data_IF_364368050558
#
_entry.id   IF_364368050558
#
_cell.length_a   1.000
_cell.length_b   1.000
_cell.length_c   1.000
_cell.angle_alpha   90.00
_cell.angle_beta   90.00
_cell.angle_gamma   90.00
#
_symmetry.space_group_name_H-M   'P 1'
#
loop_
_entity.id
_entity.type
_entity.pdbx_description
1 polymer ?
#
# COMPACT_ATOMS: atom_id res chain seq x y z
N UNK A 1 24.47 17.17 8.05
CA UNK A 1 24.72 16.11 9.27
C UNK A 1 23.53 16.67 9.73
N UNK A 2 22.98 15.77 10.83
CA UNK A 2 22.66 15.23 11.29
C UNK A 2 20.59 15.30 11.65
N UNK A 3 20.13 14.85 10.30
CA UNK A 3 18.82 14.72 10.30
C UNK A 3 19.07 12.81 9.91
N UNK A 4 19.58 12.05 9.46
CA UNK A 4 19.56 10.63 8.98
C UNK A 4 19.74 10.30 10.11
N UNK A 5 20.44 11.00 11.17
CA UNK A 5 20.80 9.68 12.60
C UNK A 5 19.45 10.04 13.97
N UNK A 6 18.26 10.76 13.18
CA UNK A 6 17.03 10.35 14.09
C UNK A 6 15.74 9.83 13.12
N UNK A 7 15.90 10.10 11.97
CA UNK A 7 15.10 8.92 11.24
C UNK A 7 15.19 7.73 10.50
N UNK A 8 15.19 6.84 11.46
CA UNK A 8 15.26 5.50 11.17
C UNK A 8 14.19 5.55 10.24
N UNK A 9 14.94 4.82 8.48
CA UNK A 9 13.80 4.72 7.60
C UNK A 9 12.50 4.44 8.13
N UNK A 10 11.74 3.35 9.01
CA UNK A 10 10.95 3.25 9.40
C UNK A 10 9.87 4.25 9.47
N UNK A 11 10.30 5.41 10.05
CA UNK A 11 9.54 6.28 10.75
C UNK A 11 8.96 7.40 9.31
N UNK A 12 10.26 7.32 8.24
CA UNK A 12 10.09 8.18 7.21
C UNK A 12 8.67 7.72 6.41
N UNK A 13 8.84 5.90 6.50
CA UNK A 13 7.99 5.78 5.61
C UNK A 13 6.63 5.43 6.11
N UNK A 14 6.53 5.82 7.94
CA UNK A 14 5.14 5.94 8.60
C UNK A 14 4.83 7.86 8.43
N UNK A 15 5.59 8.72 8.03
CA UNK A 15 5.65 10.19 7.39
C UNK A 15 5.09 9.97 6.23
N UNK A 16 5.59 9.21 5.30
CA UNK A 16 5.06 9.22 4.07
C UNK A 16 3.22 8.40 3.69
N UNK A 17 3.19 7.65 4.60
CA UNK A 17 2.26 6.65 4.78
C UNK A 17 0.80 7.89 5.14
N UNK A 18 1.17 8.96 6.17
CA UNK A 18 0.48 10.02 6.64
C UNK A 18 0.08 11.00 5.38
N UNK A 19 0.69 11.32 4.59
CA UNK A 19 0.93 12.33 3.27
C UNK A 19 0.23 11.46 1.90
N UNK A 20 0.84 10.25 2.45
CA UNK A 20 -0.18 9.42 0.93
C UNK A 20 -1.99 9.14 0.96
N UNK A 21 -2.27 8.86 2.58
CA UNK A 21 -3.31 8.37 3.25
C UNK A 21 -4.15 9.70 2.77
N UNK A 22 -3.62 11.49 3.00
CA UNK A 22 -4.05 12.19 3.61
C UNK A 22 -4.57 12.92 2.13
N UNK A 23 -3.51 12.38 0.74
CA UNK A 23 -3.76 12.72 -0.97
C UNK A 23 -4.80 12.01 -1.18
N UNK A 24 -4.86 10.49 -0.87
CA UNK A 24 -5.73 9.65 -1.29
C UNK A 24 -7.00 9.82 -0.69
N UNK A 25 -7.31 10.44 0.04
CA UNK A 25 -8.62 10.71 1.34
C UNK A 25 -9.28 11.82 0.68
N UNK A 26 -8.63 13.53 0.59
CA UNK A 26 -8.85 13.97 0.15
C UNK A 26 -9.52 14.42 -0.95
N UNK A 27 -8.61 14.14 -2.20
CA UNK A 27 -8.44 13.78 -4.21
C UNK A 27 -8.38 15.06 -3.96
N UNK A 28 -7.95 15.00 -5.63
CA UNK A 28 -7.80 16.28 -5.96
C UNK A 28 -8.92 16.37 -7.30
N UNK A 29 -9.81 16.66 -7.34
CA UNK A 29 -10.91 16.54 -8.28
C UNK A 29 -10.67 16.89 -9.51
N UNK A 30 -10.51 17.69 -9.64
CA UNK A 30 -9.94 18.46 -11.07
C UNK A 30 -8.83 16.78 -12.00
N UNK A 31 -7.83 16.65 -11.01
CA UNK A 31 -7.03 15.34 -11.62
C UNK A 31 -7.37 13.96 -10.73
N UNK A 32 -8.41 13.49 -11.61
CA UNK A 32 -8.79 12.22 -11.09
C UNK A 32 -7.46 10.67 -10.91
N UNK A 33 -6.55 11.14 -12.10
CA UNK A 33 -5.61 10.11 -12.49
C UNK A 33 -4.07 10.49 -11.50
N UNK A 34 -4.08 11.64 -10.82
CA UNK A 34 -3.16 11.99 -9.92
C UNK A 34 -3.99 11.09 -8.10
N UNK A 35 -5.22 10.89 -8.57
CA UNK A 35 -5.65 10.34 -7.19
C UNK A 35 -5.49 8.69 -7.10
N UNK A 36 -5.47 8.05 -8.31
CA UNK A 36 -4.99 6.89 -8.49
C UNK A 36 -3.47 6.49 -8.62
N UNK A 37 -2.88 7.63 -9.01
CA UNK A 37 -1.25 7.49 -8.73
C UNK A 37 -1.29 7.76 -7.35
N UNK A 38 -1.45 8.33 -6.39
CA UNK A 38 -1.70 8.11 -4.87
C UNK A 38 -2.37 6.87 -4.16
N UNK A 39 -3.12 6.36 -5.16
CA UNK A 39 -3.80 5.47 -4.22
C UNK A 39 -2.43 4.49 -4.36
N UNK A 40 -2.02 4.38 -5.35
CA UNK A 40 -1.38 3.15 -5.75
C UNK A 40 0.12 3.06 -5.49
N UNK A 41 0.55 4.49 -4.87
CA UNK A 41 1.55 4.55 -4.22
C UNK A 41 1.71 4.32 -3.19
N UNK A 42 0.29 4.55 -2.44
CA UNK A 42 0.08 4.19 -1.08
C UNK A 42 -0.06 2.89 -0.72
N UNK A 43 -0.36 2.02 -1.55
CA UNK A 43 -0.34 0.79 -1.52
C UNK A 43 0.61 0.20 -1.87
N UNK A 44 1.73 0.00 -2.60
CA UNK A 44 2.74 0.02 -2.53
C UNK A 44 3.66 0.66 -1.37
N UNK A 45 3.68 1.42 -0.82
CA UNK A 45 4.27 1.92 0.52
C UNK A 45 3.76 0.59 1.67
N UNK A 46 2.46 0.35 1.98
CA UNK A 46 2.24 -0.46 2.82
C UNK A 46 2.77 -1.85 3.06
N UNK A 47 2.49 -2.45 1.63
CA UNK A 47 3.46 -3.81 1.35
C UNK A 47 4.42 -3.76 1.45
N UNK A 48 5.43 -2.34 1.13
CA UNK A 48 6.62 -2.14 1.54
C UNK A 48 7.27 -2.82 2.78
N UNK A 49 6.31 -1.89 3.35
CA UNK A 49 6.29 -2.01 5.34
C UNK A 49 6.17 -3.01 5.73
N UNK A 50 5.53 -3.67 5.68
CA UNK A 50 4.82 -5.29 5.65
C UNK A 50 6.01 -5.86 5.36
N UNK A 51 6.92 -6.18 4.31
CA UNK A 51 7.59 -6.98 3.93
C UNK A 51 8.97 -6.65 4.49
N UNK A 52 9.77 -5.32 4.51
CA UNK A 52 10.83 -5.14 4.79
C UNK A 52 10.81 -4.72 6.16
N UNK A 53 9.86 -3.68 6.94
CA UNK A 53 9.94 -3.60 7.80
C UNK A 53 9.08 -4.11 9.02
N UNK A 54 8.81 -5.23 8.82
CA UNK A 54 7.67 -5.92 9.66
C UNK A 54 7.54 -5.84 10.92
N UNK A 55 7.07 -5.71 11.77
CA UNK A 55 6.90 -5.41 13.55
C UNK A 55 5.47 -5.63 14.13
N UNK A 56 5.59 -5.98 15.16
CA UNK A 56 3.93 -6.57 15.46
C UNK A 56 3.18 -4.98 15.60
N UNK A 57 3.82 -3.20 15.62
CA UNK A 57 3.11 -2.37 15.40
C UNK A 57 3.03 -1.94 14.45
N UNK A 58 2.93 -2.98 13.17
CA UNK A 58 2.42 -3.02 12.17
C UNK A 58 0.93 -3.09 12.04
N UNK A 59 0.50 -3.96 12.75
CA UNK A 59 -1.13 -4.44 12.83
C UNK A 59 -2.05 -3.05 13.26
N UNK A 60 -1.68 -2.26 14.55
CA UNK A 60 -2.17 -1.27 14.81
C UNK A 60 -1.76 -0.38 13.83
N UNK A 61 -1.34 -0.22 12.63
CA UNK A 61 -0.98 1.12 11.57
C UNK A 61 -1.78 0.87 10.45
N UNK A 62 -2.25 -0.89 9.97
CA UNK A 62 -2.99 -1.09 9.08
C UNK A 62 -4.22 -0.90 9.63
N UNK A 63 -4.66 -1.34 10.47
CA UNK A 63 -5.84 -1.53 11.17
C UNK A 63 -6.14 0.11 11.41
N UNK A 64 -5.41 0.73 11.35
CA UNK A 64 -5.97 2.40 11.17
C UNK A 64 -6.16 3.13 9.95
N UNK A 65 -5.20 2.45 8.88
CA UNK A 65 -5.79 2.81 7.56
C UNK A 65 -6.38 2.22 6.98
N UNK A 66 -6.37 1.05 7.28
CA UNK A 66 -7.69 0.24 6.59
C UNK A 66 -9.33 1.03 7.23
N UNK A 67 -9.80 1.00 8.39
CA UNK A 67 -10.54 1.60 8.82
C UNK A 67 -10.39 3.10 7.94
N UNK A 68 -9.21 3.81 8.20
CA UNK A 68 -9.27 5.43 7.09
C UNK A 68 -9.73 5.64 6.26
N UNK A 69 -9.50 4.15 4.90
CA UNK A 69 -10.41 4.42 4.11
C UNK A 69 -11.36 4.06 3.75
N UNK A 70 -12.00 3.04 4.96
CA UNK A 70 -13.17 2.49 4.67
C UNK A 70 -14.07 3.62 5.39
N UNK A 71 -13.91 3.97 6.10
CA UNK A 71 -14.87 5.17 6.86
C UNK A 71 -14.74 6.75 6.19
N UNK A 72 -13.74 7.14 5.33
CA UNK A 72 -13.56 8.46 4.91
C UNK A 72 -13.79 8.53 3.15
N UNK A 73 -13.84 7.07 2.44
CA UNK A 73 -14.11 7.26 1.36
C UNK A 73 -15.16 6.56 0.60
N UNK A 74 -15.52 5.16 1.18
CA UNK A 74 -16.49 3.84 0.67
C UNK A 74 -17.89 4.33 1.70
N UNK A 75 -17.60 4.99 3.03
CA UNK A 75 -18.40 4.86 3.86
C UNK A 75 -18.77 3.65 4.62
N UNK A 76 -18.19 2.68 4.94
CA UNK A 76 -18.47 1.52 5.02
C UNK A 76 -17.58 0.62 5.34
N UNK A 77 -17.39 -0.01 6.95
CA UNK A 77 -16.41 -0.61 7.44
C UNK A 77 -16.60 -2.24 6.90
N UNK A 78 -15.00 -2.47 6.39
CA UNK A 78 -14.71 -3.76 5.86
C UNK A 78 -13.55 -4.01 4.86
N UNK A 79 -14.28 -3.37 3.97
CA UNK A 79 -12.97 -3.82 2.42
C UNK A 79 -11.59 -3.74 2.30
N UNK A 80 -11.35 -2.34 2.91
CA UNK A 80 -9.86 -2.11 3.22
C UNK A 80 -9.20 -2.82 4.21
N UNK A 81 -9.92 -2.69 5.13
CA UNK A 81 -9.44 -3.01 6.87
C UNK A 81 -9.42 -4.84 6.65
N UNK A 82 -9.83 -5.26 6.13
CA UNK A 82 -9.90 -6.79 5.74
C UNK A 82 -8.60 -7.17 4.80
N UNK A 83 -8.58 -6.58 3.94
CA UNK A 83 -7.36 -6.54 2.81
C UNK A 83 -6.43 -6.16 3.60
N UNK A 84 -5.90 -5.50 4.42
CA UNK A 84 -4.80 -4.93 5.19
C UNK A 84 -4.33 -5.99 6.41
N UNK A 85 -5.47 -6.82 6.99
CA UNK A 85 -5.52 -7.39 8.10
C UNK A 85 -4.86 -8.53 7.37
N UNK A 86 -5.38 -9.04 6.10
CA UNK A 86 -5.53 -10.13 5.71
C UNK A 86 -3.79 -10.18 5.01
N UNK A 87 -3.33 -9.24 4.60
CA UNK A 87 -2.04 -9.26 4.11
C UNK A 87 -1.15 -9.01 4.64
N UNK A 88 -1.18 -8.81 6.11
CA UNK A 88 -0.27 -8.74 6.97
C UNK A 88 -0.15 -10.10 7.22
N UNK A 89 -1.60 -10.88 7.78
CA UNK A 89 -1.23 -11.96 8.33
C UNK A 89 -0.65 -13.09 7.02
N UNK A 90 -0.83 -12.70 5.69
CA UNK A 90 0.01 -13.48 4.72
C UNK A 90 1.23 -13.50 4.78
N UNK A 91 2.10 -12.13 5.05
CA UNK A 91 3.37 -11.47 5.03
C UNK A 91 4.22 -11.83 6.28
N UNK A 92 3.40 -12.19 7.58
CA UNK A 92 4.12 -13.07 8.95
C UNK A 92 3.87 -14.73 8.39
N UNK A 93 3.26 -15.17 7.93
CA UNK A 93 3.71 -16.74 7.35
C UNK A 93 4.45 -16.93 6.31
N UNK A 94 4.58 -15.81 5.15
CA UNK A 94 5.54 -16.21 4.18
C UNK A 94 6.95 -15.57 4.37
N UNK A 95 6.99 -14.51 5.40
CA UNK A 95 8.04 -13.89 5.86
C UNK A 95 9.68 -14.56 5.88
N UNK A 96 9.96 -16.25 6.30
CA UNK A 96 10.86 -16.86 6.46
C UNK A 96 11.24 -17.02 5.02
N UNK A 97 10.10 -17.09 4.15
CA UNK A 97 10.62 -17.45 2.28
C UNK A 97 10.97 -15.98 1.66
N UNK A 98 10.43 -14.95 2.22
CA UNK A 98 11.16 -13.70 1.32
C UNK A 98 12.62 -13.76 1.58
N UNK A 99 13.22 -13.87 2.56
CA UNK A 99 14.44 -13.48 2.99
C UNK A 99 15.67 -13.85 2.20
N UNK A 100 14.78 -14.73 1.19
CA UNK A 100 15.85 -15.78 0.31
C UNK A 100 15.50 -15.41 -1.22
N UNK A 101 14.83 -14.53 -1.77
CA UNK A 101 14.90 -14.11 -2.76
C UNK A 101 15.75 -12.97 -3.10
N UNK A 102 15.57 -12.87 -4.41
CA UNK A 102 16.65 -12.26 -5.49
C UNK A 102 15.85 -10.63 -5.44
N UNK A 103 16.67 -9.65 -5.70
CA UNK A 103 16.19 -8.48 -5.38
C UNK A 103 14.91 -8.05 -6.53
N UNK A 104 15.18 -8.35 -8.05
CA UNK A 104 14.04 -8.44 -8.74
C UNK A 104 12.55 -9.30 -8.56
N UNK A 105 12.74 -10.90 -7.96
CA UNK A 105 11.74 -11.73 -7.40
C UNK A 105 10.95 -10.74 -6.52
N UNK A 106 11.64 -10.24 -5.62
CA UNK A 106 10.93 -9.62 -4.08
C UNK A 106 10.27 -8.03 -5.06
N UNK A 107 10.65 -7.44 -5.75
CA UNK A 107 10.21 -6.22 -6.86
C UNK A 107 8.67 -6.79 -7.60
N UNK A 108 8.81 -7.54 -8.32
CA UNK A 108 7.73 -8.45 -8.91
C UNK A 108 6.85 -8.68 -7.63
N UNK A 109 7.18 -9.55 -6.75
CA UNK A 109 6.31 -9.94 -5.73
C UNK A 109 5.39 -8.69 -4.88
N UNK A 110 6.11 -7.82 -4.64
CA UNK A 110 5.44 -6.59 -4.08
C UNK A 110 4.32 -5.57 -5.51
N UNK A 111 4.58 -5.98 -6.35
CA UNK A 111 3.84 -5.23 -7.53
C UNK A 111 2.52 -6.34 -7.88
N UNK A 112 3.34 -7.52 -7.71
CA UNK A 112 1.61 -8.52 -7.45
C UNK A 112 1.00 -8.69 -6.31
N UNK A 113 1.16 -8.68 -5.52
CA UNK A 113 0.75 -8.11 -3.85
C UNK A 113 -0.24 -6.86 -3.98
N UNK A 114 -0.06 -5.85 -5.02
CA UNK A 114 -0.85 -4.81 -4.59
C UNK A 114 -1.50 -4.76 -5.24
N UNK A 115 -1.36 -5.12 -6.47
CA UNK A 115 -2.51 -5.63 -7.68
C UNK A 115 -3.33 -6.88 -6.83
N UNK A 116 -3.14 -7.90 -6.68
CA UNK A 116 -3.97 -8.74 -5.50
C UNK A 116 -5.20 -7.91 -4.57
N UNK A 117 -4.08 -7.01 -3.71
CA UNK A 117 -5.08 -6.49 -2.61
C UNK A 117 -5.92 -5.20 -2.91
N UNK A 118 -5.48 -4.58 -4.22
CA UNK A 118 -6.46 -3.91 -4.62
C UNK A 118 -8.02 -4.68 -5.50
N UNK A 119 -7.55 -5.78 -5.76
CA UNK A 119 -8.74 -6.32 -6.82
C UNK A 119 -9.44 -7.27 -5.48
N UNK A 120 -9.08 -7.68 -4.27
CA UNK A 120 -10.05 -8.24 -2.85
C UNK A 120 -10.58 -7.32 -3.06
N UNK A 121 -9.65 -6.40 -2.64
CA UNK A 121 -10.68 -5.02 -2.09
C UNK A 121 -11.87 -4.60 -2.74
N UNK A 122 -11.79 -4.66 -4.30
CA UNK A 122 -13.37 -4.51 -4.89
C UNK A 122 -13.93 -5.69 -5.16
N UNK A 123 -13.93 -6.77 -4.63
CA UNK A 123 -14.33 -7.76 -4.95
C UNK A 123 -14.94 -8.24 -3.39
N UNK A 124 -14.54 -7.77 -2.36
CA UNK A 124 -15.02 -7.72 -0.91
C UNK A 124 -15.91 -6.58 -1.08
N UNK A 125 -15.84 -5.38 -1.07
CA UNK A 125 -16.56 -4.12 -1.71
C UNK A 125 -18.10 -5.08 -2.23
N UNK A 126 -17.68 -5.52 -3.28
CA UNK A 126 -19.21 -6.08 -4.20
C UNK A 126 -19.75 -7.32 -3.13
N UNK A 127 -19.02 -8.29 -2.18
CA UNK A 127 -19.75 -9.12 -1.72
C UNK A 127 -20.61 -9.06 -0.90
N UNK A 128 -19.90 -8.02 0.01
CA UNK A 128 -20.60 -6.93 1.41
C UNK A 128 -21.52 -5.91 1.23
N UNK A 129 -21.20 -5.19 0.35
CA UNK A 129 -21.58 -4.09 0.48
C UNK A 129 -22.82 -3.61 -1.14
N UNK A 130 -22.44 -4.78 -1.84
CA UNK A 130 -23.28 -4.63 -3.42
C UNK A 130 -22.73 -3.61 -4.29
N UNK A 131 -21.33 -2.67 -3.95
CA UNK A 131 -20.77 -2.09 -5.07
C UNK A 131 -20.59 -2.70 -6.37
N UNK A 132 -21.02 -2.49 -7.42
CA UNK A 132 -20.50 -3.25 -8.85
C UNK A 132 -18.96 -2.73 -9.21
N UNK A 133 -18.33 -3.87 -9.31
CA UNK A 133 -16.90 -3.95 -9.90
C UNK A 133 -16.84 -3.57 -11.12
N UNK A 134 -16.07 -2.14 -11.00
CA UNK A 134 -15.72 -1.44 -11.93
C UNK A 134 -14.31 -1.86 -12.88
N UNK A 135 -14.56 -3.08 -13.68
CA UNK A 135 -13.13 -3.24 -14.62
C UNK A 135 -12.24 -2.60 -15.14
N UNK A 136 -12.66 -0.98 -15.21
CA UNK A 136 -12.06 0.07 -16.17
C UNK A 136 -11.09 0.81 -15.69
N UNK A 137 -11.74 0.86 -14.08
CA UNK A 137 -11.47 1.74 -12.90
C UNK A 137 -10.07 0.66 -12.78
N UNK A 138 -10.45 -0.56 -12.77
CA UNK A 138 -9.18 -1.35 -11.80
C UNK A 138 -8.13 -1.38 -12.92
N UNK A 139 -8.76 -2.04 -14.09
CA UNK A 139 -7.01 -1.61 -15.36
C UNK A 139 -6.16 -1.02 -15.06
N UNK A 140 -6.89 0.49 -15.06
CA UNK A 140 -6.05 1.86 -14.66
C UNK A 140 -5.43 1.93 -13.55
N UNK A 141 -5.56 1.21 -12.37
CA UNK A 141 -4.96 1.70 -11.43
C UNK A 141 -4.28 0.57 -11.55
N UNK A 142 -4.71 -0.78 -12.21
CA UNK A 142 -3.04 -1.75 -12.42
C UNK A 142 -1.84 -1.27 -13.40
N UNK A 143 -2.59 -0.69 -14.32
CA UNK A 143 -1.54 0.16 -15.68
C UNK A 143 -0.82 0.65 -14.92
N UNK A 144 -1.22 2.06 -14.19
CA UNK A 144 -0.67 3.01 -13.40
C UNK A 144 0.67 2.59 -12.18
N UNK A 145 -0.23 1.05 -11.78
CA UNK A 145 0.82 0.57 -10.64
C UNK A 145 1.95 0.13 -11.43
N UNK A 146 2.09 -0.18 -12.56
CA UNK A 146 3.33 -0.92 -13.39
C UNK A 146 4.00 0.32 -13.49
N UNK A 147 3.57 1.17 -13.96
CA UNK A 147 4.63 2.52 -14.54
C UNK A 147 5.24 2.71 -13.53
N UNK A 148 4.24 3.26 -11.88
CA UNK A 148 4.88 3.84 -10.99
C UNK A 148 5.63 2.88 -9.72
N UNK A 149 5.47 1.92 -9.66
CA UNK A 149 6.07 0.92 -9.08
C UNK A 149 7.58 0.89 -9.33
N UNK A 150 8.17 0.87 -10.41
CA UNK A 150 9.65 1.03 -10.37
C UNK A 150 10.49 1.94 -10.03
N UNK A 151 10.05 3.41 -10.36
CA UNK A 151 10.31 5.01 -9.70
C UNK A 151 10.27 4.80 -8.38
N UNK A 152 9.34 4.58 -7.89
CA UNK A 152 8.70 4.22 -6.43
C UNK A 152 9.88 2.77 -5.64
N UNK A 153 9.92 2.36 -6.15
CA UNK A 153 11.18 1.16 -5.77
C UNK A 153 12.17 1.58 -5.40
N UNK A 154 12.75 2.30 -6.46
CA UNK A 154 14.41 2.80 -6.53
C UNK A 154 14.39 4.22 -5.72
N UNK A 155 13.22 4.96 -5.53
CA UNK A 155 13.10 6.29 -4.51
C UNK A 155 13.59 5.23 -2.93
N UNK A 156 12.56 4.71 -2.76
CA UNK A 156 12.77 3.34 -1.36
C UNK A 156 14.05 2.88 -1.28
N UNK A 157 14.30 1.98 -2.19
CA UNK A 157 15.91 1.92 -1.82
C UNK A 157 17.08 2.47 -1.85
N UNK A 158 16.51 4.10 -2.38
CA UNK A 158 17.68 5.13 -1.42
C UNK A 158 17.31 5.64 -0.22
N UNK A 159 15.95 5.78 0.40
CA UNK A 159 15.89 6.25 1.59
C UNK A 159 16.31 4.72 2.70
N UNK A 160 16.40 3.48 2.21
CA UNK A 160 17.07 2.81 3.08
C UNK A 160 18.62 2.59 2.86
N UNK A 161 18.90 3.24 1.91
CA UNK A 161 20.80 3.22 1.96
C UNK A 161 21.25 4.78 2.62
N UNK A 162 20.30 5.42 2.80
CA UNK A 162 20.91 7.10 3.25
C UNK A 162 21.18 7.21 4.68
N UNK A 163 20.40 6.07 5.87
CA UNK A 163 20.87 5.46 7.10
C UNK A 163 21.50 4.86 7.12
#
# INVERSE_FOLDING_TARGET
MHLSKYFNSFIIYNILLIIFFSLTVNGLPIFPIVNKIFYSIFHFLIIYLGIYYYRKKLYLIYFLYGLGFDLFWINEIGPHLIVFMLALMIFYLTFKYLNNLRKMNIYLMLLITQITMILFEMIISQLMFGFSFNLNYFLEIAFLSIIFSYPVFIIFSKIDKFI
#
